data_IF_351570243088
#
_entry.id   IF_351570243088
#
_cell.length_a   1.000
_cell.length_b   1.000
_cell.length_c   1.000
_cell.angle_alpha   90.00
_cell.angle_beta   90.00
_cell.angle_gamma   90.00
#
_symmetry.space_group_name_H-M   'P 1'
#
loop_
_entity.id
_entity.type
_entity.pdbx_description
1 polymer ?
#
# COMPACT_ATOMS: atom_id res chain seq x y z
N UNK A 1 -3.02 -49.06 -48.29
CA UNK A 1 -2.57 -48.80 -47.61
C UNK A 1 -2.76 -47.36 -46.73
N UNK A 2 -2.83 -47.00 -45.83
CA UNK A 2 -2.98 -45.68 -44.78
C UNK A 2 -1.95 -44.90 -44.73
N UNK A 3 -1.26 -43.74 -45.48
CA UNK A 3 -0.21 -43.20 -44.89
C UNK A 3 -0.75 -42.43 -43.31
N UNK A 4 -0.20 -42.03 -42.15
CA UNK A 4 0.17 -41.86 -41.20
C UNK A 4 0.31 -40.27 -41.15
N UNK A 5 -0.24 -39.71 -40.99
CA UNK A 5 -0.20 -38.03 -40.71
C UNK A 5 -1.43 -37.37 -39.98
N UNK A 6 -1.71 -37.87 -39.11
CA UNK A 6 -2.12 -37.59 -37.75
C UNK A 6 -1.68 -38.28 -36.46
N UNK A 7 -0.86 -37.71 -36.18
CA UNK A 7 -0.08 -37.37 -34.47
C UNK A 7 0.64 -36.45 -34.54
N UNK A 8 0.72 -35.60 -34.53
CA UNK A 8 1.26 -33.85 -33.33
C UNK A 8 0.90 -32.88 -33.10
N UNK A 9 -0.30 -33.29 -32.76
CA UNK A 9 -1.80 -32.21 -31.57
C UNK A 9 -1.79 -32.86 -30.42
N UNK A 10 -0.62 -33.49 -29.43
CA UNK A 10 -0.76 -33.67 -28.65
C UNK A 10 0.61 -33.06 -27.51
N UNK A 11 -0.08 -32.38 -26.57
CA UNK A 11 0.75 -31.92 -25.33
C UNK A 11 1.35 -30.67 -25.20
N UNK A 12 -0.02 -29.61 -25.87
CA UNK A 12 0.34 -28.18 -24.98
C UNK A 12 -0.97 -28.87 -24.10
N UNK A 13 -0.72 -29.67 -23.19
CA UNK A 13 -1.02 -29.69 -22.02
C UNK A 13 -1.10 -28.24 -21.14
N UNK A 14 -2.37 -27.80 -20.89
CA UNK A 14 -2.42 -26.89 -19.66
C UNK A 14 -2.08 -27.46 -18.65
N UNK A 15 -1.12 -26.48 -18.21
CA UNK A 15 -1.20 -25.90 -16.95
C UNK A 15 -1.95 -25.04 -16.72
N UNK A 16 -2.99 -25.40 -16.18
CA UNK A 16 -3.50 -23.59 -15.42
C UNK A 16 -3.14 -23.61 -14.61
N UNK A 17 -2.58 -22.44 -15.20
CA UNK A 17 -1.76 -21.31 -13.96
C UNK A 17 -2.82 -21.17 -13.00
N UNK A 18 -3.20 -21.97 -11.95
CA UNK A 18 -4.28 -21.81 -10.93
C UNK A 18 -4.47 -20.55 -10.27
N UNK A 19 -5.25 -19.25 -11.12
CA UNK A 19 -5.77 -17.96 -10.56
C UNK A 19 -5.59 -18.36 -9.12
N UNK A 20 -4.92 -17.87 -8.71
CA UNK A 20 -4.61 -17.94 -6.85
C UNK A 20 -6.08 -17.25 -6.60
N UNK A 21 -6.85 -17.49 -6.21
CA UNK A 21 -7.97 -16.74 -5.10
C UNK A 21 -7.59 -15.27 -4.96
N UNK A 22 -7.81 -13.90 -5.32
CA UNK A 22 -7.59 -13.08 -4.83
C UNK A 22 -8.64 -12.96 -3.78
N UNK A 23 -7.40 -12.86 -2.53
CA UNK A 23 -7.20 -12.47 -1.12
C UNK A 23 -8.23 -11.22 -1.52
N UNK A 24 -9.13 -10.95 -0.74
CA UNK A 24 -10.12 -9.45 -0.66
C UNK A 24 -9.38 -8.74 0.68
N UNK A 25 -8.74 -8.13 0.34
CA UNK A 25 -8.03 -7.39 1.68
C UNK A 25 -8.79 -5.77 1.55
N UNK A 26 -9.66 -5.52 0.65
CA UNK A 26 -10.09 -4.18 1.02
C UNK A 26 -10.50 -3.35 2.06
N UNK A 27 -11.21 -3.81 2.74
CA UNK A 27 -11.09 -3.54 3.85
C UNK A 27 -10.69 -2.91 4.78
N UNK A 28 -9.47 -3.94 4.88
CA UNK A 28 -8.05 -3.40 5.66
C UNK A 28 -6.95 -2.57 4.81
N UNK A 29 -6.88 -2.36 3.59
CA UNK A 29 -6.25 -1.13 3.15
C UNK A 29 -6.93 0.42 3.42
N UNK A 30 -8.29 -0.05 3.47
CA UNK A 30 -8.99 1.33 3.59
C UNK A 30 -8.97 1.83 5.34
N UNK A 31 -8.71 0.60 5.86
CA UNK A 31 -8.23 0.66 7.30
C UNK A 31 -6.85 1.50 7.56
N UNK A 32 -6.29 1.05 6.96
CA UNK A 32 -4.49 1.69 7.21
C UNK A 32 -4.73 2.84 6.82
N UNK A 33 -4.97 3.36 5.63
CA UNK A 33 -5.00 4.46 4.94
C UNK A 33 -5.61 5.42 6.12
N UNK A 34 -7.11 5.31 6.09
CA UNK A 34 -8.01 6.39 6.73
C UNK A 34 -8.04 6.41 8.15
N UNK A 35 -8.20 5.29 8.87
CA UNK A 35 -8.27 5.51 10.16
C UNK A 35 -6.74 4.79 10.85
N UNK A 36 -6.05 4.31 10.74
CA UNK A 36 -4.51 3.81 11.18
C UNK A 36 -3.85 5.11 10.83
N UNK A 37 -3.46 5.38 9.75
CA UNK A 37 -1.67 6.21 9.22
C UNK A 37 -2.77 7.69 9.67
N UNK A 38 -4.12 7.89 8.93
CA UNK A 38 -4.61 9.20 8.64
C UNK A 38 -4.98 9.74 10.22
N UNK A 39 -5.42 8.97 11.36
CA UNK A 39 -5.39 9.14 12.54
C UNK A 39 -4.42 9.04 13.29
N UNK A 40 -3.06 8.42 13.01
CA UNK A 40 -1.87 9.14 13.50
C UNK A 40 -1.40 10.50 13.09
N UNK A 41 -1.36 10.56 11.84
CA UNK A 41 -1.45 12.13 11.41
C UNK A 41 -1.95 12.88 11.93
N UNK A 42 -3.28 13.21 12.04
CA UNK A 42 -4.47 13.88 11.98
C UNK A 42 -4.32 14.55 13.98
N UNK A 43 -4.11 13.04 14.46
CA UNK A 43 -4.67 13.25 15.88
C UNK A 43 -3.66 12.47 16.67
N UNK A 44 -2.73 12.03 16.08
CA UNK A 44 -1.65 11.66 17.04
C UNK A 44 -1.89 10.34 17.94
N UNK A 45 -2.96 9.46 17.55
CA UNK A 45 -3.62 8.32 17.51
C UNK A 45 -2.73 7.49 17.25
N UNK A 46 -1.85 6.13 18.25
CA UNK A 46 -1.39 5.30 18.35
C UNK A 46 -1.82 4.47 16.38
N UNK A 47 -1.38 4.47 16.09
CA UNK A 47 -1.75 3.83 14.92
C UNK A 47 -1.53 2.08 14.71
N UNK A 48 -2.54 1.57 14.23
CA UNK A 48 -2.63 0.16 14.43
C UNK A 48 -3.49 -0.66 15.64
N UNK A 49 -3.36 0.02 16.42
CA UNK A 49 -4.60 -0.78 17.49
C UNK A 49 -5.25 -1.62 17.10
N UNK A 50 -5.30 -2.65 17.66
CA UNK A 50 -6.33 -3.89 17.49
C UNK A 50 -6.15 -4.54 16.40
N UNK A 51 -4.91 -3.66 15.70
CA UNK A 51 -4.53 -5.33 14.94
C UNK A 51 -3.26 -6.49 15.17
N UNK A 52 -3.41 -7.29 15.05
CA UNK A 52 -2.43 -8.57 15.29
C UNK A 52 -1.20 -8.25 14.68
N UNK A 53 0.38 -7.58 15.30
CA UNK A 53 1.55 -7.12 15.42
C UNK A 53 2.54 -7.99 15.71
N UNK A 54 3.42 -7.65 15.12
CA UNK A 54 4.85 -8.39 15.89
C UNK A 54 5.95 -7.11 15.57
N UNK A 55 7.44 -7.24 16.24
CA UNK A 55 8.02 -6.23 16.27
C UNK A 55 8.98 -6.64 14.07
N UNK A 56 9.11 -5.78 13.31
CA UNK A 56 9.64 -6.50 12.18
C UNK A 56 11.00 -6.86 12.22
N UNK A 57 11.02 -8.27 11.20
CA UNK A 57 12.36 -8.85 11.06
C UNK A 57 13.21 -7.14 10.51
N UNK A 58 14.77 -7.54 10.70
CA UNK A 58 15.73 -6.94 10.02
C UNK A 58 15.38 -6.77 8.23
N UNK A 59 15.05 -7.45 7.57
CA UNK A 59 14.88 -7.67 6.05
C UNK A 59 13.89 -6.76 5.89
N UNK A 60 12.66 -6.85 6.68
CA UNK A 60 11.42 -6.26 6.26
C UNK A 60 11.84 -4.28 6.61
N UNK A 61 12.88 -4.44 8.18
CA UNK A 61 13.29 -2.79 8.04
C UNK A 61 14.67 -2.30 7.05
N UNK A 62 14.88 -3.24 6.35
CA UNK A 62 15.76 -2.68 5.34
C UNK A 62 15.14 -2.36 3.93
N UNK A 63 13.75 -2.69 3.96
CA UNK A 63 12.73 -2.23 2.98
C UNK A 63 12.06 -1.14 3.22
N UNK A 64 12.34 -0.69 4.63
CA UNK A 64 11.74 0.68 5.01
C UNK A 64 13.00 1.91 4.34
N UNK A 65 12.64 2.89 3.29
CA UNK A 65 13.95 4.17 3.57
C UNK A 65 14.49 4.42 4.40
N UNK A 66 15.71 4.41 4.32
CA UNK A 66 16.78 5.00 5.78
C UNK A 66 16.55 5.94 6.66
N UNK A 67 15.69 7.32 5.53
CA UNK A 67 15.14 8.43 6.43
C UNK A 67 14.07 8.47 7.00
N UNK A 68 13.10 7.19 6.90
CA UNK A 68 11.77 7.58 7.48
C UNK A 68 11.97 7.30 9.04
N UNK A 69 11.57 8.32 9.48
CA UNK A 69 11.49 8.50 11.16
C UNK A 69 10.93 7.04 11.88
N UNK A 70 12.16 6.84 13.24
CA UNK A 70 11.29 5.63 13.66
C UNK A 70 11.36 4.28 13.16
N UNK A 71 12.21 4.58 12.01
CA UNK A 71 12.19 2.95 11.01
C UNK A 71 12.55 1.68 12.10
N UNK A 72 13.55 1.62 12.99
CA UNK A 72 14.11 0.60 13.63
C UNK A 72 13.00 0.12 14.52
N UNK A 73 11.94 0.94 14.66
CA UNK A 73 10.31 0.53 15.97
C UNK A 73 9.12 0.02 14.81
N UNK A 74 9.39 -0.27 13.42
CA UNK A 74 8.70 -0.65 12.62
C UNK A 74 8.14 -2.31 13.30
N UNK A 75 6.75 -2.48 12.54
CA UNK A 75 6.35 -3.70 13.10
C UNK A 75 5.87 -4.38 11.93
N UNK A 76 5.43 -5.68 11.81
CA UNK A 76 4.73 -6.37 11.10
C UNK A 76 3.84 -6.63 11.31
N UNK A 77 2.66 -6.17 10.52
CA UNK A 77 1.13 -6.70 10.75
C UNK A 77 0.94 -8.08 10.69
N UNK A 78 0.05 -8.75 11.13
CA UNK A 78 0.19 -10.23 11.31
C UNK A 78 -1.58 -10.24 9.83
N UNK A 79 -1.75 -9.56 9.66
CA UNK A 79 -2.48 -9.23 8.33
C UNK A 79 -1.61 -9.14 7.53
N UNK A 80 -1.97 -10.06 6.20
CA UNK A 80 -1.24 -10.35 5.67
C UNK A 80 -0.55 -9.45 4.66
N UNK A 81 0.99 -9.84 5.18
CA UNK A 81 2.60 -9.38 4.10
C UNK A 81 2.36 -7.67 4.63
N UNK A 82 2.42 -6.89 5.90
CA UNK A 82 2.45 -5.42 5.72
C UNK A 82 3.92 -5.19 6.55
N UNK A 83 4.69 -4.47 6.50
CA UNK A 83 5.48 -3.88 7.22
C UNK A 83 5.10 -2.49 7.65
N UNK A 84 4.86 -1.92 8.93
CA UNK A 84 4.31 -0.49 8.91
C UNK A 84 5.51 0.14 9.70
N UNK A 85 6.05 1.48 9.58
CA UNK A 85 6.54 2.59 10.36
C UNK A 85 5.92 3.82 10.06
N UNK A 86 6.16 4.40 11.53
CA UNK A 86 5.27 5.67 11.73
C UNK A 86 6.37 6.09 12.74
N UNK A 87 6.77 7.54 12.84
CA UNK A 87 7.15 8.75 13.76
C UNK A 87 7.38 10.16 13.23
N UNK A 88 7.90 10.90 13.77
CA UNK A 88 7.92 12.14 13.72
C UNK A 88 9.43 12.63 13.52
N UNK A 89 9.24 13.86 12.33
CA UNK A 89 10.81 14.55 11.95
C UNK A 89 10.50 16.06 12.23
N UNK A 90 10.91 16.83 11.68
CA UNK A 90 11.30 18.14 11.60
C UNK A 90 9.43 18.76 10.26
N UNK A 91 9.86 17.59 9.21
CA UNK A 91 8.90 18.14 8.79
C UNK A 91 7.15 17.79 9.31
N UNK A 92 7.27 16.63 10.15
CA UNK A 92 5.42 16.56 10.67
C UNK A 92 5.72 14.87 11.03
N UNK A 93 4.64 14.79 11.19
CA UNK A 93 4.05 12.77 11.20
C UNK A 93 4.04 12.08 9.74
N UNK A 94 4.65 11.16 9.99
CA UNK A 94 4.48 9.82 8.87
C UNK A 94 4.50 8.69 9.62
N UNK A 95 3.41 7.90 8.19
CA UNK A 95 3.27 6.85 8.29
C UNK A 95 3.16 5.57 7.12
N UNK A 96 4.05 5.15 7.37
CA UNK A 96 4.47 4.14 5.95
C UNK A 96 3.99 2.63 5.91
N UNK A 97 3.31 2.16 4.98
CA UNK A 97 3.09 0.57 5.08
C UNK A 97 3.20 0.07 3.60
N UNK A 98 4.26 -0.69 3.76
CA UNK A 98 4.83 -2.03 2.97
C UNK A 98 4.38 -3.03 2.68
N UNK A 99 3.85 -3.70 1.49
CA UNK A 99 4.25 -5.30 1.37
C UNK A 99 5.77 -5.92 1.46
N UNK A 100 5.49 -6.94 2.35
CA UNK A 100 6.75 -7.38 2.66
C UNK A 100 7.51 -8.34 1.86
N UNK A 101 8.35 -8.37 0.91
CA UNK A 101 8.97 -9.25 -0.24
C UNK A 101 9.54 -10.43 0.68
N UNK A 102 9.95 -10.79 2.13
CA UNK A 102 10.38 -11.56 3.19
C UNK A 102 8.87 -12.78 2.94
N UNK A 103 7.84 -12.03 2.99
CA UNK A 103 6.42 -12.82 3.21
C UNK A 103 6.76 -13.77 2.33
N UNK A 104 6.99 -13.86 0.89
CA UNK A 104 6.95 -14.48 -0.07
C UNK A 104 7.89 -15.63 -0.06
N UNK A 105 8.89 -15.62 0.63
CA UNK A 105 9.49 -16.61 1.11
C UNK A 105 8.58 -18.06 2.30
N UNK A 106 7.74 -17.51 2.73
CA UNK A 106 7.37 -18.16 3.59
C UNK A 106 5.50 -18.66 2.75
N UNK A 107 5.58 -18.39 1.56
CA UNK A 107 4.68 -18.34 0.50
C UNK A 107 3.36 -17.76 1.04
N UNK A 108 3.72 -16.65 1.30
CA UNK A 108 2.64 -15.38 1.37
C UNK A 108 2.68 -14.52 0.01
N UNK A 109 2.30 -14.45 -0.69
CA UNK A 109 2.66 -13.33 -1.39
C UNK A 109 2.67 -11.80 -1.27
N UNK A 110 3.42 -11.05 -1.85
CA UNK A 110 3.95 -9.94 -1.19
C UNK A 110 2.81 -8.88 -2.24
N UNK A 111 1.80 -8.64 -2.21
CA UNK A 111 0.92 -7.98 -2.87
C UNK A 111 -0.39 -7.60 -1.58
N UNK A 112 -1.13 -6.62 -1.80
CA UNK A 112 -2.26 -5.94 -1.43
C UNK A 112 -3.02 -6.90 -1.01
N UNK A 113 -3.56 -7.77 -1.97
CA UNK A 113 -4.58 -8.71 -2.12
C UNK A 113 -6.28 -7.11 -2.33
N UNK A 114 -5.58 -6.75 -3.50
CA UNK A 114 -7.39 -5.66 -3.73
C UNK A 114 -7.42 -6.07 -5.09
N UNK A 115 -8.18 -5.58 -5.61
CA UNK A 115 -8.82 -5.95 -7.10
C UNK A 115 -8.47 -5.04 -7.78
N UNK A 116 -7.67 -4.55 -8.80
CA UNK A 116 -7.07 -3.24 -9.31
C UNK A 116 -8.23 -2.61 -9.96
N UNK A 117 -9.54 -3.81 -10.68
CA UNK A 117 -10.59 -2.61 -11.04
C UNK A 117 -11.02 -1.58 -10.09
N UNK A 118 -11.00 -0.53 -10.59
CA UNK A 118 -11.68 0.62 -9.74
C UNK A 118 -11.20 0.92 -8.56
N UNK A 119 -10.17 0.49 -8.02
CA UNK A 119 -9.74 0.45 -6.51
C UNK A 119 -9.75 2.01 -6.20
N UNK A 120 -9.00 2.49 -7.12
CA UNK A 120 -8.39 4.20 -6.86
C UNK A 120 -9.19 5.31 -6.91
N UNK A 121 -10.84 4.05 -7.84
CA UNK A 121 -11.82 5.45 -7.68
C UNK A 121 -12.68 5.43 -6.04
N UNK A 122 -12.12 4.13 -5.68
CA UNK A 122 -13.05 3.87 -4.27
C UNK A 122 -11.88 4.93 -3.45
N UNK A 123 -10.84 4.52 -3.35
CA UNK A 123 -10.11 5.61 -2.51
C UNK A 123 -10.04 7.10 -2.79
N UNK A 124 -10.42 7.24 -3.63
CA UNK A 124 -10.88 8.78 -4.44
C UNK A 124 -11.99 8.73 -3.63
N UNK A 125 -13.04 8.27 -3.64
CA UNK A 125 -14.38 8.64 -3.36
C UNK A 125 -14.55 8.49 -1.54
N UNK A 126 -13.43 7.39 -1.21
CA UNK A 126 -13.14 7.73 0.35
C UNK A 126 -12.64 8.94 0.76
N UNK A 127 -11.22 9.35 0.29
CA UNK A 127 -10.78 10.75 0.50
C UNK A 127 -11.63 11.71 0.10
N UNK A 128 -12.16 11.90 -0.87
CA UNK A 128 -13.29 13.12 -0.76
C UNK A 128 -14.15 13.12 0.77
N UNK A 129 -14.66 12.11 1.48
CA UNK A 129 -15.50 12.16 2.04
C UNK A 129 -14.40 12.39 3.35
N UNK A 130 -13.30 12.11 3.42
CA UNK A 130 -12.11 12.17 4.88
C UNK A 130 -11.81 13.91 4.34
N UNK A 131 -12.43 14.56 3.69
CA UNK A 131 -11.82 15.79 3.24
C UNK A 131 -10.44 16.20 2.21
N UNK A 132 -9.91 15.44 1.74
CA UNK A 132 -9.04 15.61 0.75
C UNK A 132 -10.06 16.27 -0.76
N UNK A 133 -9.67 17.44 -1.51
CA UNK A 133 -9.69 18.15 -2.25
C UNK A 133 -8.66 18.07 -3.30
N UNK A 134 -7.86 17.55 -3.43
CA UNK A 134 -6.84 17.32 -4.27
C UNK A 134 -6.53 15.59 -4.72
N UNK A 135 -7.07 15.22 -6.20
CA UNK A 135 -6.65 14.27 -6.13
C UNK A 135 -5.77 13.90 -7.63
N UNK A 136 -5.01 13.15 -7.81
CA UNK A 136 -3.95 12.06 -9.19
C UNK A 136 -4.37 11.20 -8.94
N UNK A 137 -5.40 10.41 -9.57
CA UNK A 137 -5.33 9.31 -9.01
C UNK A 137 -4.14 8.53 -10.91
N UNK A 138 -3.71 7.40 -10.58
CA UNK A 138 -3.08 6.89 -11.82
C UNK A 138 -4.01 6.14 -12.55
N UNK A 139 -3.79 6.37 -13.93
CA UNK A 139 -4.45 5.75 -14.75
C UNK A 139 -4.37 4.17 -14.59
N UNK A 140 -3.10 3.72 -14.64
CA UNK A 140 -2.52 2.55 -14.63
C UNK A 140 -1.60 2.31 -13.17
N UNK A 141 -1.59 0.71 -12.94
CA UNK A 141 -0.75 0.93 -11.50
C UNK A 141 0.79 0.36 -12.33
N UNK A 142 1.62 1.61 -12.08
CA UNK A 142 3.33 0.83 -12.50
C UNK A 142 4.05 1.48 -11.82
N UNK A 143 5.56 1.09 -11.63
CA UNK A 143 6.13 1.93 -10.34
C UNK A 143 6.87 3.45 -11.17
N UNK A 144 6.11 3.72 -11.95
CA UNK A 144 6.47 5.31 -12.63
C UNK A 144 4.96 5.83 -12.74
N UNK A 145 4.18 5.47 -11.85
CA UNK A 145 2.90 5.92 -12.21
C UNK A 145 2.27 5.80 -10.57
N UNK A 146 2.66 7.52 -9.75
CA UNK A 146 1.96 7.60 -8.46
C UNK A 146 0.85 8.36 -8.20
N UNK A 147 -0.15 7.40 -7.62
CA UNK A 147 -1.50 7.97 -7.08
C UNK A 147 -1.54 9.09 -5.89
N UNK A 148 -1.77 10.04 -6.20
CA UNK A 148 -1.65 10.47 -4.91
C UNK A 148 -2.95 11.91 -4.38
N UNK A 149 -3.38 11.94 -3.03
CA UNK A 149 -4.46 12.65 -2.67
C UNK A 149 -3.80 14.00 -1.36
N UNK A 150 -4.24 14.89 -1.58
CA UNK A 150 -3.98 16.21 -0.33
C UNK A 150 -5.47 16.74 -0.07
N UNK A 151 -4.87 17.14 0.86
CA UNK A 151 -5.88 18.43 1.45
C UNK A 151 -5.55 19.41 1.00
N UNK A 152 -6.75 20.69 0.84
CA UNK A 152 -5.88 21.34 -0.13
C UNK A 152 -5.20 22.33 0.18
N UNK A 153 -4.33 22.91 -1.28
CA UNK A 153 -2.98 23.56 -1.24
C UNK A 153 -3.41 24.51 -0.20
N UNK A 154 -1.62 24.16 0.63
CA UNK A 154 -1.88 25.95 1.51
C UNK A 154 -0.66 26.63 1.21
N UNK A 155 -0.20 26.38 -0.73
CA UNK A 155 0.93 26.96 -0.56
C UNK A 155 2.37 26.39 -0.20
N UNK A 156 2.58 25.68 0.68
CA UNK A 156 3.86 24.91 1.37
C UNK A 156 3.74 23.11 0.93
N UNK A 157 4.53 23.03 0.04
CA UNK A 157 5.23 21.75 0.08
C UNK A 157 6.39 21.10 0.72
N UNK A 158 6.54 22.01 1.85
CA UNK A 158 7.32 21.46 2.80
C UNK A 158 7.30 22.27 4.35
N UNK A 159 7.84 21.28 4.93
CA UNK A 159 7.57 22.11 6.42
C UNK A 159 6.52 21.93 7.03
N UNK A 160 5.97 22.86 8.35
CA UNK A 160 5.07 22.51 8.94
C UNK A 160 3.63 23.02 8.87
N UNK A 161 3.67 23.74 7.47
CA UNK A 161 2.18 24.48 7.05
C UNK A 161 1.99 23.09 5.97
N UNK A 162 2.86 22.08 5.37
CA UNK A 162 2.09 21.72 4.61
C UNK A 162 0.84 20.78 4.83
N UNK A 163 0.18 20.61 3.34
CA UNK A 163 -1.53 19.48 3.78
C UNK A 163 -1.21 18.37 3.86
N UNK A 164 -1.48 17.94 4.98
CA UNK A 164 -1.88 16.48 4.92
C UNK A 164 -1.86 15.59 3.62
N UNK A 165 -1.13 14.78 3.52
CA UNK A 165 -1.02 13.54 1.69
C UNK A 165 -0.87 12.69 2.12
N UNK A 166 -1.36 11.89 1.19
CA UNK A 166 -0.80 10.58 0.85
C UNK A 166 -0.87 9.69 -0.24
N UNK A 167 -0.15 8.99 -0.45
CA UNK A 167 0.25 8.40 -1.94
C UNK A 167 0.09 6.79 -1.15
N UNK A 168 -0.16 6.48 -3.02
CA UNK A 168 -0.20 4.75 -3.48
C UNK A 168 0.53 4.61 -4.17
N UNK A 169 1.35 3.80 -4.32
CA UNK A 169 2.72 3.34 -5.26
C UNK A 169 2.52 2.00 -5.12
N UNK A 170 1.70 1.16 -6.15
CA UNK A 170 1.70 -0.01 -6.66
C UNK A 170 2.42 -0.51 -7.67
N UNK A 171 3.53 -1.12 -7.50
CA UNK A 171 4.68 -1.88 -8.54
C UNK A 171 3.99 -2.17 -9.58
N UNK A 172 3.33 -2.71 -9.72
CA UNK A 172 2.22 -3.50 -10.65
C UNK A 172 0.82 -3.84 -10.51
N UNK A 173 0.17 -4.63 -11.28
CA UNK A 173 -1.27 -5.02 -11.17
C UNK A 173 -1.02 -6.47 -12.07
N UNK A 174 -2.03 -7.35 -11.28
CA UNK A 174 -2.16 -8.71 -12.19
C UNK A 174 -3.76 -8.96 -11.82
N UNK A 175 -4.36 -8.78 -12.70
CA UNK A 175 -6.32 -8.97 -12.07
C UNK A 175 -6.39 -10.45 -11.69
N UNK A 176 -5.58 -11.63 -12.09
CA UNK A 176 -5.86 -12.66 -11.21
C UNK A 176 -5.22 -12.66 -10.00
N UNK A 177 -4.10 -11.89 -9.45
CA UNK A 177 -3.33 -11.92 -8.39
C UNK A 177 -3.37 -10.47 -7.34
N UNK A 178 -4.24 -9.72 -7.83
CA UNK A 178 -4.06 -8.09 -7.38
C UNK A 178 -2.78 -7.47 -7.39
N UNK A 179 -2.94 -6.48 -6.82
CA UNK A 179 -1.71 -5.46 -7.02
C UNK A 179 -0.73 -5.78 -6.42
N UNK A 180 -0.07 -5.51 -7.12
CA UNK A 180 1.60 -6.00 -6.96
C UNK A 180 2.58 -4.99 -5.94
N UNK A 181 3.35 -5.30 -5.35
CA UNK A 181 4.08 -4.13 -4.26
C UNK A 181 3.54 -2.66 -4.18
N UNK A 182 2.45 -2.86 -3.46
CA UNK A 182 2.23 -1.29 -3.08
C UNK A 182 3.19 -1.01 -1.82
N UNK A 183 3.42 0.37 -2.23
CA UNK A 183 4.03 1.27 -1.29
C UNK A 183 2.75 2.20 -0.73
N UNK A 184 2.48 1.92 0.37
CA UNK A 184 1.44 3.48 1.11
C UNK A 184 2.55 3.82 1.89
N UNK A 185 2.49 5.38 1.03
CA UNK A 185 3.19 6.98 2.29
C UNK A 185 2.17 7.69 2.47
N UNK A 186 1.69 7.95 3.56
CA UNK A 186 0.67 8.90 4.36
C UNK A 186 1.85 9.89 4.84
N UNK A 187 1.48 11.08 4.40
CA UNK A 187 2.47 12.18 5.10
C UNK A 187 1.20 13.45 5.73
N UNK A 188 1.77 13.62 6.94
CA UNK A 188 1.12 14.75 7.66
C UNK A 188 2.18 16.12 7.86
N UNK A 189 1.73 17.08 7.17
CA UNK A 189 2.29 18.51 8.08
C UNK A 189 1.38 18.56 9.60
N UNK A 190 2.18 18.74 10.20
CA UNK A 190 1.84 19.28 11.97
C UNK A 190 0.59 19.56 11.87
N UNK A 191 -0.18 18.97 13.09
CA UNK A 191 -1.66 19.53 13.20
C UNK A 191 -1.40 21.12 13.19
N UNK A 192 -1.95 21.83 12.34
CA UNK A 192 -2.47 23.07 12.85
C UNK A 192 -2.63 23.45 14.64
N UNK A 193 -2.17 23.52 15.49
CA UNK A 193 -2.51 23.80 16.40
C UNK A 193 -1.07 24.94 17.08
N UNK A 194 -1.89 25.45 17.51
CA UNK A 194 -0.71 26.67 18.97
C UNK A 194 -1.36 25.64 19.82
N UNK A 195 0.25 26.01 20.83
CA UNK A 195 0.45 24.92 22.10
C UNK A 195 -0.70 25.40 23.09
#
# INVERSE_FOLDING_TARGET
>A
MPRSWLLLAVCLAALPARAVEIEENEPLVMRLIFEDCLGYIRHARTPFEGLATRPASREAIDQIPSHAPDREKAVELLSPRYVAAWGRDALGRHCLVRTVWSAERDGLPARLGVRAKDFLGRVTERARAAGFEEAFPAETFSPLATSHWSEKSTGHDTGPLRPVSFTVLPTGSDEARGLMDAGLIVMGGPPQGRP
#
